data_IF_019672152427
#
_entry.id   IF_019672152427
#
_cell.length_a   1.000
_cell.length_b   1.000
_cell.length_c   1.000
_cell.angle_alpha   90.00
_cell.angle_beta   90.00
_cell.angle_gamma   90.00
#
_symmetry.space_group_name_H-M   'P 1'
#
loop_
_entity.id
_entity.type
_entity.pdbx_description
1 polymer ?
#
# COMPACT_ATOMS: atom_id res chain seq x y z
N UNK A 1 -14.69 51.33 -7.92
CA UNK A 1 -13.49 51.13 -7.01
C UNK A 1 -13.06 49.24 -7.43
N UNK A 2 -12.18 49.58 -7.90
CA UNK A 2 -11.40 47.92 -7.87
C UNK A 2 -10.52 47.57 -6.78
N UNK A 3 -11.35 46.81 -6.39
CA UNK A 3 -10.32 45.49 -5.28
C UNK A 3 -8.92 45.45 -6.13
N UNK A 4 -7.99 46.42 -5.52
CA UNK A 4 -6.41 46.00 -5.96
C UNK A 4 -6.49 44.70 -6.21
N UNK A 5 -5.90 44.59 -7.94
CA UNK A 5 -6.22 42.84 -8.30
C UNK A 5 -5.01 41.81 -7.74
N UNK A 6 -4.24 42.66 -6.72
CA UNK A 6 -3.02 41.91 -6.23
C UNK A 6 -3.76 40.76 -5.16
N UNK A 7 -4.51 42.12 -4.34
CA UNK A 7 -5.62 41.13 -2.82
C UNK A 7 -6.24 40.32 -3.40
N UNK A 8 -7.00 40.38 -4.58
CA UNK A 8 -7.64 39.37 -5.27
C UNK A 8 -7.27 37.64 -5.68
N UNK A 9 -6.30 38.27 -6.82
CA UNK A 9 -5.33 37.17 -6.48
C UNK A 9 -5.00 36.71 -5.40
N UNK A 10 -4.77 37.02 -4.34
CA UNK A 10 -3.88 36.58 -3.00
C UNK A 10 -5.27 35.58 -2.36
N UNK A 11 -6.51 36.31 -2.32
CA UNK A 11 -7.87 35.74 -1.94
C UNK A 11 -8.11 34.45 -2.55
N UNK A 12 -8.06 34.11 -4.25
CA UNK A 12 -7.91 32.87 -4.77
C UNK A 12 -6.59 31.70 -4.82
N UNK A 13 -5.74 32.30 -4.65
CA UNK A 13 -4.17 31.60 -3.80
C UNK A 13 -4.52 31.01 -2.94
N UNK A 14 -5.67 31.45 -1.34
CA UNK A 14 -5.89 31.25 -0.32
C UNK A 14 -6.93 30.21 -0.68
N UNK A 15 -7.77 30.15 -1.09
CA UNK A 15 -9.19 29.17 -1.80
C UNK A 15 -8.46 28.20 -2.16
N UNK A 16 -7.70 28.22 -3.20
CA UNK A 16 -7.29 27.54 -3.84
C UNK A 16 -5.81 26.55 -3.05
N UNK A 17 -5.17 26.86 -2.01
CA UNK A 17 -4.55 26.02 -1.04
C UNK A 17 -5.72 25.82 0.04
N UNK A 18 -6.80 26.24 0.48
CA UNK A 18 -7.45 25.51 1.36
C UNK A 18 -7.83 24.12 0.41
N UNK A 19 -8.65 24.52 -0.60
CA UNK A 19 -9.59 23.17 -1.48
C UNK A 19 -8.52 22.22 -1.90
N UNK A 20 -7.20 22.60 -1.78
CA UNK A 20 -5.76 21.67 -2.20
C UNK A 20 -5.48 20.54 -0.95
N UNK A 21 -5.69 21.39 0.19
CA UNK A 21 -5.40 20.71 1.60
C UNK A 21 -6.16 19.97 2.16
N UNK A 22 -7.41 20.15 1.78
CA UNK A 22 -8.89 19.35 1.57
C UNK A 22 -8.90 17.93 1.25
N UNK A 23 -8.71 18.32 -0.57
CA UNK A 23 -8.85 16.84 -0.90
C UNK A 23 -7.48 16.10 -0.73
N UNK A 24 -6.47 16.77 -0.50
CA UNK A 24 -5.69 16.08 0.13
C UNK A 24 -5.64 15.59 1.36
N UNK A 25 -6.14 15.48 2.03
CA UNK A 25 -6.90 15.28 3.68
C UNK A 25 -8.09 14.19 3.31
N UNK A 26 -9.27 14.35 2.55
CA UNK A 26 -9.74 13.04 2.19
C UNK A 26 -8.85 12.39 1.56
N UNK A 27 -7.93 12.34 0.51
CA UNK A 27 -7.44 11.00 -0.18
C UNK A 27 -6.15 10.31 0.47
N UNK A 28 -5.95 10.72 2.14
CA UNK A 28 -5.08 10.09 2.84
C UNK A 28 -5.67 9.21 3.68
N UNK A 29 -7.32 10.08 4.22
CA UNK A 29 -8.20 9.16 5.16
C UNK A 29 -8.79 8.17 4.10
N UNK A 30 -9.06 8.09 2.95
CA UNK A 30 -9.38 7.08 2.25
C UNK A 30 -8.39 5.92 1.71
N UNK A 31 -7.17 5.89 1.60
CA UNK A 31 -5.84 5.45 1.47
C UNK A 31 -6.29 4.64 2.79
N UNK A 32 -5.97 5.41 4.00
CA UNK A 32 -5.76 4.34 4.98
C UNK A 32 -6.61 3.53 5.52
N UNK A 33 -7.98 4.06 5.42
CA UNK A 33 -9.65 3.22 5.83
C UNK A 33 -9.12 2.17 4.47
N UNK A 34 -8.76 2.05 3.62
CA UNK A 34 -9.23 1.09 2.51
C UNK A 34 -7.81 0.20 2.60
N UNK A 35 -6.88 0.71 3.11
CA UNK A 35 -5.64 -0.32 3.24
C UNK A 35 -5.83 -1.54 4.48
N UNK A 36 -6.58 -0.84 5.18
CA UNK A 36 -7.04 -1.45 6.86
C UNK A 36 -7.95 -2.44 6.41
N UNK A 37 -8.83 -2.09 5.56
CA UNK A 37 -10.18 -3.00 5.26
C UNK A 37 -9.59 -3.88 4.25
N UNK A 38 -8.45 -3.81 3.77
CA UNK A 38 -8.20 -4.82 2.62
C UNK A 38 -6.84 -5.75 3.67
N UNK A 39 -6.78 -5.52 4.81
CA UNK A 39 -5.79 -6.12 5.61
C UNK A 39 -6.63 -7.20 6.37
N UNK A 40 -7.95 -6.53 6.98
CA UNK A 40 -8.81 -7.82 7.65
C UNK A 40 -9.75 -8.63 6.21
N UNK A 41 -9.60 -7.73 5.18
CA UNK A 41 -10.35 -9.12 4.43
C UNK A 41 -9.50 -10.04 4.16
N UNK A 42 -8.14 -9.56 3.93
CA UNK A 42 -7.02 -10.73 3.76
C UNK A 42 -7.27 -11.65 4.99
N UNK A 43 -7.15 -11.55 6.10
CA UNK A 43 -7.02 -12.19 7.17
C UNK A 43 -8.42 -12.98 7.14
N UNK A 44 -9.33 -12.36 7.19
CA UNK A 44 -10.74 -13.47 7.02
C UNK A 44 -10.56 -14.48 5.65
N UNK A 45 -10.14 -14.45 4.95
CA UNK A 45 -9.97 -15.13 3.69
C UNK A 45 -8.74 -16.32 3.91
N UNK A 46 -7.74 -16.01 4.73
CA UNK A 46 -6.91 -16.83 4.75
C UNK A 46 -7.19 -17.76 6.33
N UNK A 47 -7.83 -16.82 6.92
CA UNK A 47 -8.57 -17.73 8.60
C UNK A 47 -9.27 -18.69 8.08
N UNK A 48 -9.90 -18.24 7.34
CA UNK A 48 -11.59 -19.32 6.36
C UNK A 48 -10.66 -20.44 5.69
N UNK A 49 -9.59 -20.31 4.89
CA UNK A 49 -8.91 -21.18 3.82
C UNK A 49 -8.37 -22.21 5.05
N UNK A 50 -7.86 -21.75 6.32
CA UNK A 50 -6.72 -22.58 7.45
C UNK A 50 -7.95 -23.70 8.12
N UNK A 51 -9.26 -22.73 8.30
CA UNK A 51 -10.30 -23.69 9.26
C UNK A 51 -11.20 -24.81 8.14
N UNK A 52 -10.95 -24.62 6.74
CA UNK A 52 -11.14 -25.85 5.73
C UNK A 52 -9.89 -26.64 5.31
N UNK A 53 -9.76 -27.68 6.16
CA UNK A 53 -8.81 -28.71 6.27
C UNK A 53 -8.75 -29.24 4.23
N UNK A 54 -7.09 -28.93 4.44
CA UNK A 54 -6.57 -29.33 3.09
C UNK A 54 -6.90 -29.27 1.54
N UNK A 55 -6.52 -28.37 0.81
CA UNK A 55 -5.72 -27.94 -0.49
C UNK A 55 -5.65 -27.19 -1.22
N UNK A 56 -4.60 -27.14 -1.95
CA UNK A 56 -4.21 -25.95 -2.86
C UNK A 56 -5.10 -25.73 -4.11
N UNK A 57 -6.31 -26.96 -4.14
CA UNK A 57 -7.19 -26.58 -5.32
C UNK A 57 -8.37 -25.85 -4.72
N UNK A 58 -8.73 -25.95 -3.41
CA UNK A 58 -9.63 -25.13 -2.87
C UNK A 58 -9.55 -23.71 -3.01
N UNK A 59 -8.27 -23.29 -2.67
CA UNK A 59 -7.97 -22.03 -2.83
C UNK A 59 -8.31 -21.40 -3.95
N UNK A 60 -8.01 -21.78 -5.12
CA UNK A 60 -8.09 -21.07 -6.56
C UNK A 60 -9.61 -21.15 -7.02
N UNK A 61 -10.77 -21.96 -6.53
CA UNK A 61 -12.16 -21.93 -6.43
C UNK A 61 -12.70 -21.04 -5.26
N UNK A 62 -12.11 -20.94 -4.28
CA UNK A 62 -12.38 -19.91 -2.99
C UNK A 62 -12.17 -18.27 -3.94
N UNK A 63 -11.25 -18.17 -4.51
CA UNK A 63 -10.91 -16.74 -5.05
C UNK A 63 -11.88 -16.47 -6.11
N UNK A 64 -12.28 -17.15 -6.73
CA UNK A 64 -13.23 -17.23 -7.87
C UNK A 64 -14.43 -17.08 -7.27
N UNK A 65 -14.97 -17.80 -6.56
CA UNK A 65 -16.36 -17.30 -5.34
C UNK A 65 -16.52 -16.04 -5.09
N UNK A 66 -15.53 -15.89 -4.09
CA UNK A 66 -15.38 -14.21 -3.22
C UNK A 66 -15.41 -13.38 -4.43
N UNK A 67 -14.49 -13.57 -5.59
CA UNK A 67 -14.48 -12.14 -6.93
C UNK A 67 -15.97 -11.81 -7.08
N UNK A 68 -16.22 -13.27 -7.76
CA UNK A 68 -18.39 -12.83 -8.00
C UNK A 68 -19.02 -12.87 -7.38
N UNK A 69 -19.26 -13.09 -5.90
CA UNK A 69 -20.21 -13.09 -4.72
C UNK A 69 -20.02 -11.44 -4.64
N UNK A 70 -18.74 -11.24 -4.12
CA UNK A 70 -18.44 -9.92 -3.74
C UNK A 70 -18.35 -8.73 -4.90
N UNK A 71 -17.92 -9.11 -6.04
CA UNK A 71 -18.61 -8.01 -6.80
C UNK A 71 -19.89 -7.99 -7.86
N UNK A 72 -20.78 -9.46 -6.98
CA UNK A 72 -22.22 -8.95 -7.26
C UNK A 72 -22.94 -8.31 -5.99
N UNK A 73 -22.59 -8.29 -4.51
CA UNK A 73 -22.91 -7.86 -3.62
C UNK A 73 -22.65 -6.36 -4.01
N UNK A 74 -21.77 -5.89 -3.99
CA UNK A 74 -20.65 -4.61 -3.54
C UNK A 74 -20.33 -3.88 -4.11
N UNK A 75 -20.12 -4.22 -5.72
CA UNK A 75 -19.59 -3.87 -7.04
C UNK A 75 -18.24 -4.03 -7.29
N UNK A 76 -17.78 -2.72 -8.11
CA UNK A 76 -16.31 -2.68 -8.70
C UNK A 76 -15.30 -3.12 -6.92
N UNK A 77 -14.30 -3.37 -7.94
CA UNK A 77 -12.80 -3.66 -6.55
C UNK A 77 -12.94 -5.16 -6.18
N UNK A 78 -13.88 -5.91 -6.57
CA UNK A 78 -13.70 -7.18 -6.06
C UNK A 78 -13.15 -8.00 -6.86
N UNK A 79 -12.60 -7.72 -7.99
CA UNK A 79 -12.21 -8.82 -9.49
C UNK A 79 -11.06 -9.56 -8.57
N UNK A 80 -11.43 -10.64 -9.20
CA UNK A 80 -10.28 -12.36 -8.82
C UNK A 80 -9.00 -12.15 -8.88
N UNK A 81 -8.37 -10.81 -9.53
CA UNK A 81 -6.60 -10.02 -9.49
C UNK A 81 -6.72 -9.82 -7.85
N UNK A 82 -7.90 -8.62 -8.21
CA UNK A 82 -7.60 -7.46 -6.44
C UNK A 82 -7.89 -8.64 -5.13
N UNK A 83 -8.91 -9.61 -5.18
CA UNK A 83 -9.18 -10.38 -4.01
C UNK A 83 -8.10 -11.28 -3.97
N UNK A 84 -6.88 -11.78 -4.96
CA UNK A 84 -6.01 -12.30 -5.27
C UNK A 84 -4.89 -11.65 -3.74
N UNK A 85 -4.50 -10.56 -4.67
CA UNK A 85 -3.68 -9.61 -3.89
C UNK A 85 -4.27 -8.96 -2.53
N UNK A 86 -5.13 -8.82 -2.35
CA UNK A 86 -5.80 -9.09 -0.98
C UNK A 86 -4.95 -9.94 0.10
N UNK A 87 -5.33 -11.29 -0.31
CA UNK A 87 -5.02 -12.17 0.39
C UNK A 87 -3.63 -12.13 0.74
N UNK A 88 -2.57 -11.95 -0.64
CA UNK A 88 -1.23 -11.75 -0.55
C UNK A 88 -0.67 -10.75 0.49
N UNK A 89 -1.70 -9.85 0.31
CA UNK A 89 -0.67 -8.81 1.48
C UNK A 89 -1.05 -9.27 2.46
N UNK A 90 -2.02 -10.30 3.05
CA UNK A 90 -2.13 -10.59 4.55
C UNK A 90 -1.19 -12.09 4.63
N UNK A 91 -0.87 -12.28 3.76
CA UNK A 91 -0.17 -13.35 3.95
C UNK A 91 1.47 -12.77 4.11
N UNK A 92 2.14 -12.09 3.55
CA UNK A 92 3.25 -11.42 3.27
C UNK A 92 3.74 -10.93 4.47
N UNK A 93 2.83 -9.72 4.93
CA UNK A 93 2.86 -8.58 5.62
C UNK A 93 2.55 -9.37 7.07
N UNK A 94 2.07 -10.39 7.43
CA UNK A 94 1.57 -11.15 8.65
C UNK A 94 3.09 -11.46 8.72
N UNK A 95 4.14 -11.97 8.48
CA UNK A 95 5.29 -12.21 8.34
C UNK A 95 6.38 -11.68 8.86
N UNK A 96 6.10 -10.28 8.64
CA UNK A 96 7.13 -8.78 8.49
C UNK A 96 6.30 -8.50 10.28
N UNK A 97 7.01 -9.21 11.19
CA UNK A 97 6.45 -8.59 12.58
C UNK A 97 6.20 -6.86 12.46
N UNK A 98 7.21 -6.08 12.55
CA UNK A 98 6.93 -5.03 12.59
C UNK A 98 6.02 -4.67 11.36
N UNK A 99 5.15 -4.73 10.64
CA UNK A 99 4.32 -4.43 9.72
C UNK A 99 3.26 -4.99 10.22
N UNK A 100 2.93 -6.01 10.68
CA UNK A 100 2.00 -6.40 10.89
C UNK A 100 1.22 -5.97 12.26
N UNK A 101 2.33 -6.16 13.28
CA UNK A 101 1.26 -4.52 14.48
C UNK A 101 0.91 -3.62 14.27
N UNK A 102 2.09 -3.07 13.53
CA UNK A 102 1.23 -1.80 12.91
C UNK A 102 -0.27 -2.18 12.61
N UNK A 103 -0.62 -2.80 11.45
CA UNK A 103 -1.89 -2.79 11.32
C UNK A 103 -2.77 -3.48 12.14
N UNK A 104 -2.42 -4.91 12.93
CA UNK A 104 -2.82 -5.19 14.37
C UNK A 104 -3.10 -4.10 15.16
N UNK A 105 -2.40 -3.07 15.54
CA UNK A 105 -2.81 -2.24 16.52
C UNK A 105 -4.03 -1.23 16.20
N UNK A 106 -4.40 -1.02 14.64
CA UNK A 106 -4.63 -0.01 13.92
C UNK A 106 -4.16 0.96 14.00
N UNK A 107 -2.85 1.16 14.41
CA UNK A 107 -1.42 2.25 14.22
C UNK A 107 -1.28 2.27 12.56
N UNK A 108 -2.18 3.24 12.39
CA UNK A 108 -2.04 3.56 10.64
C UNK A 108 -0.55 3.29 10.04
N UNK A 109 -0.48 1.72 8.98
CA UNK A 109 0.79 1.52 8.85
C UNK A 109 1.38 2.46 8.07
N UNK A 110 0.04 3.65 7.60
CA UNK A 110 1.13 5.02 6.78
C UNK A 110 -0.59 5.74 6.21
N UNK A 111 -0.38 7.08 6.85
CA UNK A 111 -0.95 8.06 5.71
C UNK A 111 -0.98 8.11 4.51
N UNK A 112 0.62 7.73 3.34
CA UNK A 112 0.81 7.98 2.06
C UNK A 112 0.92 7.25 1.69
N UNK A 113 0.89 5.96 1.90
CA UNK A 113 0.71 4.96 1.25
C UNK A 113 -0.48 4.01 0.92
N UNK A 114 -1.24 4.46 -0.37
CA UNK A 114 -1.92 4.07 -0.83
C UNK A 114 -2.25 2.46 -1.45
N UNK A 115 -3.35 1.65 -1.45
CA UNK A 115 -3.64 -0.06 -2.01
C UNK A 115 -2.86 0.05 -3.21
N UNK A 116 -2.27 0.92 -4.10
CA UNK A 116 -1.67 0.89 -5.60
C UNK A 116 0.09 0.67 -4.66
N UNK A 117 0.26 1.53 -3.49
CA UNK A 117 1.70 0.80 -3.20
C UNK A 117 1.88 0.02 -2.78
N UNK A 118 1.19 -1.26 -1.82
CA UNK A 118 0.91 -1.85 -1.77
C UNK A 118 1.35 -3.47 -2.96
N UNK A 119 0.19 -2.65 -3.66
CA UNK A 119 0.34 -3.73 -4.89
C UNK A 119 1.14 -3.93 -5.56
N UNK A 120 1.88 -2.96 -5.57
CA UNK A 120 3.46 -2.77 -6.54
C UNK A 120 4.61 -3.69 -5.90
N UNK A 121 4.67 -3.18 -4.57
CA UNK A 121 5.66 -3.72 -3.27
C UNK A 121 5.37 -5.20 -3.62
N UNK A 122 4.02 -5.77 -3.35
CA UNK A 122 3.83 -7.22 -3.29
C UNK A 122 4.32 -8.02 -4.75
N UNK A 123 5.05 -7.22 -5.78
CA UNK A 123 5.77 -7.61 -6.39
C UNK A 123 7.19 -8.29 -6.09
N UNK A 124 7.76 -7.70 -5.14
CA UNK A 124 8.75 -8.34 -4.18
C UNK A 124 8.47 -9.59 -3.23
N UNK A 125 9.19 -10.65 -3.70
CA UNK A 125 8.98 -11.71 -2.45
C UNK A 125 9.47 -11.59 -1.53
N UNK A 126 10.74 -10.69 -1.11
CA UNK A 126 11.75 -10.75 -0.15
C UNK A 126 11.15 -10.04 0.57
N UNK A 127 11.30 -10.20 2.17
CA UNK A 127 10.52 -9.44 3.33
C UNK A 127 11.37 -8.27 3.27
N UNK A 128 12.62 -8.57 3.32
CA UNK A 128 13.75 -7.45 3.38
C UNK A 128 13.53 -6.06 2.41
N UNK A 129 13.48 -6.79 1.44
CA UNK A 129 13.08 -5.89 0.11
C UNK A 129 11.45 -4.97 0.10
N UNK A 130 10.66 -5.54 0.77
CA UNK A 130 9.23 -5.37 0.92
C UNK A 130 9.43 -3.96 2.12
N UNK A 131 10.23 -4.19 3.24
CA UNK A 131 9.99 -3.79 4.29
C UNK A 131 11.03 -2.23 3.84
N UNK A 132 12.00 -2.69 3.02
CA UNK A 132 12.71 -1.46 2.63
C UNK A 132 12.04 -0.26 1.97
N UNK A 133 11.02 -0.75 0.99
CA UNK A 133 10.41 -0.06 -0.06
C UNK A 133 9.03 0.77 1.00
N UNK A 134 8.64 0.09 1.72
CA UNK A 134 7.81 0.71 2.30
C UNK A 134 7.93 1.88 2.92
N UNK A 135 9.65 1.27 3.99
CA UNK A 135 9.62 2.93 4.85
C UNK A 135 10.35 4.04 4.11
N UNK A 136 11.16 2.97 3.04
CA UNK A 136 11.33 4.51 1.93
C UNK A 136 10.60 5.18 1.31
N UNK A 137 9.44 4.50 0.95
CA UNK A 137 8.08 5.23 0.28
C UNK A 137 7.48 6.08 1.15
N UNK A 138 7.61 5.92 2.33
CA UNK A 138 7.30 6.76 3.60
C UNK A 138 7.77 8.19 3.82
N UNK A 139 9.38 7.53 3.79
CA UNK A 139 10.02 8.99 4.23
C UNK A 139 10.39 9.83 3.19
N UNK A 140 10.34 9.17 1.64
CA UNK A 140 10.40 10.15 0.77
C UNK A 140 9.26 10.55 0.26
N UNK A 141 8.25 10.44 0.63
CA UNK A 141 6.97 10.36 0.00
C UNK A 141 7.01 10.23 -1.65
N UNK A 142 7.19 8.76 -1.78
CA UNK A 142 7.14 8.90 -3.25
C UNK A 142 5.83 8.24 -3.78
N UNK A 143 5.25 8.81 -4.64
CA UNK A 143 3.89 8.35 -5.54
C UNK A 143 4.34 6.53 -6.46
N UNK A 144 3.37 6.41 -6.35
CA UNK A 144 3.12 4.93 -7.10
C UNK A 144 4.07 5.08 -8.24
N UNK A 145 4.47 6.09 -8.88
CA UNK A 145 5.20 5.93 -10.53
C UNK A 145 6.66 6.10 -10.05
N UNK A 146 6.76 6.89 -8.74
CA UNK A 146 7.87 6.57 -7.93
C UNK A 146 8.77 5.57 -7.66
N UNK A 147 7.57 4.66 -6.83
CA UNK A 147 7.87 3.75 -6.11
C UNK A 147 8.85 2.49 -7.67
N UNK A 148 7.82 2.38 -8.41
CA UNK A 148 7.89 1.56 -9.63
C UNK A 148 9.50 2.30 -10.11
N UNK A 149 9.39 3.19 -10.53
CA UNK A 149 10.76 3.40 -10.61
C UNK A 149 12.12 3.31 -9.85
N UNK A 150 11.82 3.18 -8.86
CA UNK A 150 12.54 3.01 -7.67
C UNK A 150 13.15 1.18 -7.71
N UNK A 151 11.80 0.38 -7.80
CA UNK A 151 11.52 -0.72 -8.03
C UNK A 151 12.65 -1.38 -8.80
N UNK A 152 12.05 -1.10 -10.22
CA UNK A 152 13.11 -0.76 -11.59
C UNK A 152 14.21 -0.68 -11.41
N UNK A 153 14.68 -0.12 -11.27
CA UNK A 153 15.97 0.50 -10.85
C UNK A 153 16.80 -0.12 -9.95
N UNK A 154 16.26 -1.48 -8.88
CA UNK A 154 16.95 -2.15 -8.06
C UNK A 154 17.29 -1.44 -7.22
N UNK A 155 16.89 -0.63 -6.13
CA UNK A 155 17.80 0.32 -5.30
C UNK A 155 17.77 -0.48 -4.11
N UNK A 156 16.84 -1.11 -3.82
CA UNK A 156 17.59 -2.01 -2.90
C UNK A 156 18.60 -2.73 -2.82
N UNK A 157 19.06 -3.53 -3.71
CA UNK A 157 20.38 -4.10 -4.36
C UNK A 157 21.70 -3.37 -4.50
N UNK A 158 21.62 -2.27 -4.90
CA UNK A 158 22.50 -1.32 -5.19
C UNK A 158 22.89 -0.90 -4.10
N UNK A 159 21.71 -0.53 -3.33
CA UNK A 159 22.30 -0.03 -1.59
C UNK A 159 22.79 -0.77 -0.79
N UNK A 160 22.49 -2.14 -1.11
CA UNK A 160 22.76 -3.03 -0.39
C UNK A 160 24.74 -3.49 -1.28
N UNK A 161 24.65 -3.97 -2.00
CA UNK A 161 26.26 -3.50 -2.72
C UNK A 161 27.31 -2.44 -2.21
N UNK A 162 26.70 -1.45 -2.29
CA UNK A 162 26.91 -0.35 -1.94
C UNK A 162 27.64 -0.28 -0.35
N UNK A 163 26.52 -0.75 0.41
CA UNK A 163 27.28 -0.69 2.12
C UNK A 163 28.27 -2.09 2.09
N UNK A 164 28.11 -3.09 1.35
CA UNK A 164 29.06 -4.34 1.38
C UNK A 164 30.56 -3.68 1.18
N UNK A 165 30.84 -3.03 -0.02
CA UNK A 165 31.81 -2.24 -0.63
C UNK A 165 32.64 -1.48 0.32
N UNK A 166 31.42 -0.78 1.04
CA UNK A 166 32.00 -0.12 2.23
C UNK A 166 32.42 -0.47 3.70
N UNK A 167 32.05 -1.47 3.41
CA UNK A 167 32.28 -2.55 4.65
C UNK A 167 34.17 -2.94 4.64
N UNK A 168 33.73 -3.07 3.16
CA UNK A 168 35.52 -3.97 3.23
C UNK A 168 36.50 -3.27 2.57
N UNK A 169 36.04 -1.94 2.22
CA UNK A 169 37.13 -0.52 2.00
C UNK A 169 37.66 -0.03 3.42
N UNK A 170 37.06 -0.75 4.64
CA UNK A 170 37.71 -0.14 6.38
C UNK A 170 38.22 -1.29 6.58
N UNK A 171 38.34 -2.38 6.15
CA UNK A 171 39.32 -3.73 7.08
C UNK A 171 40.69 -3.13 5.59
#
# INVERSE_FOLDING_TARGET
MSVKQSNYTGLINEIGNLLLKGREQVAHSINTILVQTYWLIGRHIVEFEQGGKEKAEYGSNLLDQLSTDLTKLYGKGFSRSNVFQIRQFYLRFSKIQTLSEQFEKNETPSHILSWSHYVEILKSNNELEISFYVKQSENENWSVRELKRQMKSMLFHRLALSKDKKQLEKE
#
